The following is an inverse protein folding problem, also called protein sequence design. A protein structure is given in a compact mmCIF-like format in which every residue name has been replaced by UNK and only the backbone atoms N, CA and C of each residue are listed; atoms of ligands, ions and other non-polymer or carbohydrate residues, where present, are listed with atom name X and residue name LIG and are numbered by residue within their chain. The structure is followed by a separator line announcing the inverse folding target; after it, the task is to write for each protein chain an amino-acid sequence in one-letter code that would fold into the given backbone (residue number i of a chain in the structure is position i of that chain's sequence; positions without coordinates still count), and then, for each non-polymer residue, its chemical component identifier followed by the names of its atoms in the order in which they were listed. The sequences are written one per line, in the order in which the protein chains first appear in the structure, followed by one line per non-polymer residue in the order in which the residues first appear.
data_IF_349755132512
#
_entry.id   IF_349755132512
#
_cell.length_a   1.000
_cell.length_b   1.000
_cell.length_c   1.000
_cell.angle_alpha   90.00
_cell.angle_beta   90.00
_cell.angle_gamma   90.00
#
_symmetry.space_group_name_H-M   'P 1'
#
loop_
_entity.id
_entity.type
_entity.pdbx_description
1 polymer ?
#
# COMPACT_ATOMS: atom_id res chain seq x y z
N UNK A 1 -87.01 71.48 0.40
CA UNK A 1 -86.42 71.01 1.18
C UNK A 1 -85.87 69.43 0.72
N UNK A 2 -84.43 69.72 0.86
CA UNK A 2 -83.08 68.84 -0.33
C UNK A 2 -81.87 68.96 0.54
N UNK A 3 -81.89 67.63 1.40
CA UNK A 3 -80.99 67.38 2.15
C UNK A 3 -79.92 67.03 1.60
N UNK A 4 -78.46 67.39 1.48
CA UNK A 4 -77.19 67.52 1.11
C UNK A 4 -76.39 66.57 1.80
N UNK A 5 -76.45 65.20 1.71
CA UNK A 5 -75.35 64.91 2.35
C UNK A 5 -74.18 65.12 1.47
N UNK A 6 -73.11 64.95 2.78
CA UNK A 6 -71.46 65.20 1.88
C UNK A 6 -70.97 63.89 1.83
N UNK A 7 -69.78 63.72 0.46
CA UNK A 7 -69.26 62.93 0.21
C UNK A 7 -68.04 61.93 1.29
N UNK A 8 -68.15 60.98 2.17
CA UNK A 8 -67.46 59.93 2.32
C UNK A 8 -65.89 60.08 1.42
N UNK A 9 -64.93 60.94 2.39
CA UNK A 9 -63.54 60.95 1.72
C UNK A 9 -63.07 58.66 2.32
N UNK A 10 -62.92 58.44 1.81
CA UNK A 10 -62.27 57.02 1.62
C UNK A 10 -60.46 57.53 1.99
N UNK A 11 -59.97 57.09 2.94
CA UNK A 11 -58.73 57.29 3.66
C UNK A 11 -58.10 56.07 2.16
N UNK A 12 -57.54 56.76 1.12
CA UNK A 12 -56.43 56.62 0.41
C UNK A 12 -55.44 55.71 0.93
N UNK A 13 -55.34 54.39 1.43
CA UNK A 13 -54.20 53.47 1.68
C UNK A 13 -52.74 53.92 1.05
N UNK A 14 -51.79 54.27 1.47
CA UNK A 14 -51.00 54.99 0.89
C UNK A 14 -50.13 53.71 1.59
N UNK A 15 -49.74 52.82 0.23
CA UNK A 15 -48.72 51.97 0.07
C UNK A 15 -47.61 52.84 0.27
N UNK A 16 -47.06 52.31 1.52
CA UNK A 16 -45.60 52.74 2.02
C UNK A 16 -44.25 51.75 1.39
N UNK A 17 -44.53 52.56 -0.07
CA UNK A 17 -43.48 51.51 -0.88
C UNK A 17 -41.84 51.87 -0.04
N UNK A 18 -41.56 50.87 1.13
CA UNK A 18 -40.55 50.44 1.55
C UNK A 18 -39.20 50.38 0.38
N UNK A 19 -38.87 51.27 -0.12
CA UNK A 19 -37.51 51.65 -0.93
C UNK A 19 -36.42 50.92 -0.05
N UNK A 20 -36.02 49.69 -0.14
CA UNK A 20 -34.79 49.29 0.70
C UNK A 20 -33.86 50.10 0.11
N UNK A 21 -33.18 50.69 1.08
CA UNK A 21 -32.08 51.75 0.68
C UNK A 21 -30.83 51.24 -0.06
N UNK A 22 -30.34 51.91 -1.00
CA UNK A 22 -29.26 51.32 -1.61
C UNK A 22 -28.29 50.65 -1.43
N UNK A 23 -27.79 50.99 0.12
CA UNK A 23 -26.71 50.88 1.15
C UNK A 23 -27.07 49.23 1.36
N UNK A 24 -28.15 48.81 1.70
CA UNK A 24 -28.47 47.40 1.81
C UNK A 24 -28.54 46.44 0.74
N UNK A 25 -28.99 46.60 -0.19
CA UNK A 25 -28.83 46.13 -1.61
C UNK A 25 -27.33 45.84 -1.66
N UNK A 26 -26.33 46.80 -1.48
CA UNK A 26 -24.58 46.98 -1.94
C UNK A 26 -24.22 45.97 -0.67
N UNK A 27 -24.62 45.81 0.38
CA UNK A 27 -24.13 45.06 1.51
C UNK A 27 -24.64 43.35 1.54
N UNK A 28 -25.57 43.37 0.85
CA UNK A 28 -26.63 42.00 0.63
C UNK A 28 -25.72 41.54 -0.31
N UNK A 29 -25.24 42.00 -1.32
CA UNK A 29 -24.91 41.61 -3.07
C UNK A 29 -22.83 41.58 -2.07
N UNK A 30 -22.65 42.56 -1.56
CA UNK A 30 -21.02 42.19 -1.47
C UNK A 30 -20.88 40.53 -0.22
N UNK A 31 -22.20 40.29 0.32
CA UNK A 31 -21.79 39.34 1.72
C UNK A 31 -21.98 38.06 0.73
N UNK A 32 -23.50 38.02 -0.42
CA UNK A 32 -23.50 37.17 -0.88
C UNK A 32 -21.94 36.85 -1.73
N UNK A 33 -21.56 37.21 -2.45
CA UNK A 33 -20.09 37.36 -2.78
C UNK A 33 -18.99 37.16 -2.21
N UNK A 34 -19.33 37.01 -1.10
CA UNK A 34 -17.89 36.58 -0.19
C UNK A 34 -18.57 35.00 0.05
N UNK A 35 -19.79 35.06 0.50
CA UNK A 35 -20.02 33.41 0.87
C UNK A 35 -19.50 32.95 -0.97
N UNK A 36 -19.95 32.89 -1.81
CA UNK A 36 -19.92 32.55 -2.74
C UNK A 36 -18.28 32.27 -3.01
N UNK A 37 -17.10 32.68 -2.76
CA UNK A 37 -15.75 32.94 -2.57
C UNK A 37 -15.70 31.96 -1.48
N UNK A 38 -15.91 31.98 -0.53
CA UNK A 38 -15.87 31.36 0.58
C UNK A 38 -15.91 29.66 0.48
N UNK A 39 -17.37 29.86 -0.24
CA UNK A 39 -18.09 28.28 -0.44
C UNK A 39 -16.69 27.40 -1.50
N UNK A 40 -16.43 28.39 -2.52
CA UNK A 40 -15.73 27.77 -3.42
C UNK A 40 -14.40 27.15 -3.63
N UNK A 41 -13.74 28.07 -2.49
CA UNK A 41 -12.42 27.86 -1.78
C UNK A 41 -12.84 26.97 -1.01
N UNK A 42 -13.57 26.58 -0.16
CA UNK A 42 -13.80 25.40 1.09
C UNK A 42 -14.08 24.30 0.12
N UNK A 43 -14.61 24.43 -1.03
CA UNK A 43 -14.59 23.07 -1.88
C UNK A 43 -13.41 22.34 -2.76
N UNK A 44 -12.70 23.59 -3.12
CA UNK A 44 -11.58 23.56 -3.43
C UNK A 44 -10.71 22.70 -2.61
N UNK A 45 -10.31 23.48 -1.54
CA UNK A 45 -9.74 23.17 -0.20
C UNK A 45 -9.98 21.56 -0.33
N UNK A 46 -11.27 20.85 0.06
CA UNK A 46 -11.80 20.00 0.77
C UNK A 46 -11.43 18.63 -0.40
N UNK A 47 -11.51 19.30 -1.73
CA UNK A 47 -11.10 18.27 -2.74
C UNK A 47 -9.66 17.72 -2.74
N UNK A 48 -8.49 18.78 -2.73
CA UNK A 48 -7.59 18.42 -2.60
C UNK A 48 -7.02 17.45 -1.77
N UNK A 49 -7.66 17.81 -0.25
CA UNK A 49 -7.44 16.81 1.13
C UNK A 49 -7.93 15.65 0.72
N UNK A 50 -8.83 15.48 -0.03
CA UNK A 50 -9.44 14.23 -0.46
C UNK A 50 -8.47 13.38 -1.34
N UNK A 51 -7.94 14.31 -2.42
CA UNK A 51 -7.40 13.40 -3.45
C UNK A 51 -5.46 12.79 -2.75
N UNK A 52 -5.04 14.05 -1.67
CA UNK A 52 -4.02 13.62 -0.77
C UNK A 52 -4.55 12.51 0.29
N UNK A 53 -5.64 12.31 0.75
CA UNK A 53 -6.05 11.26 1.73
C UNK A 53 -5.71 9.91 0.31
N UNK A 54 -6.09 9.62 -0.51
CA UNK A 54 -6.24 8.47 -1.24
C UNK A 54 -5.28 8.66 -1.65
N UNK A 55 -4.07 9.02 -2.20
CA UNK A 55 -2.65 9.05 -2.69
C UNK A 55 -2.00 8.53 -1.35
N UNK A 56 -1.96 8.77 -0.36
CA UNK A 56 -1.49 8.16 0.82
C UNK A 56 -1.97 6.97 1.33
N UNK A 57 -3.14 6.74 1.42
CA UNK A 57 -4.02 5.09 1.47
C UNK A 57 -3.01 4.67 -0.11
N UNK A 58 -3.65 4.69 -0.98
CA UNK A 58 -2.61 3.71 -2.34
C UNK A 58 -1.08 3.63 -1.75
N UNK A 59 -0.31 4.32 -1.36
CA UNK A 59 1.17 4.05 -0.98
C UNK A 59 1.27 3.62 0.41
N UNK A 60 -0.18 3.21 1.64
CA UNK A 60 0.65 2.63 2.31
C UNK A 60 -0.34 0.92 1.87
N UNK A 61 -1.18 1.12 0.81
CA UNK A 61 -1.63 -0.36 0.06
C UNK A 61 -0.30 -1.08 -0.52
N UNK A 62 0.20 -0.47 -1.00
CA UNK A 62 1.17 -0.73 -2.02
C UNK A 62 2.70 -0.90 -1.00
N UNK A 63 2.52 -0.75 0.24
CA UNK A 63 3.73 -1.09 1.15
C UNK A 63 3.73 -2.39 1.52
N UNK A 64 4.96 -3.42 1.56
CA UNK A 64 5.10 -5.03 1.71
C UNK A 64 4.27 -5.22 2.56
N UNK A 65 3.25 -6.02 2.39
CA UNK A 65 2.78 -6.75 3.92
C UNK A 65 3.57 -7.35 4.09
N UNK A 66 4.81 -7.75 4.58
CA UNK A 66 5.58 -8.77 5.19
C UNK A 66 4.82 -9.78 6.18
N UNK A 67 4.27 -10.71 6.15
CA UNK A 67 3.46 -11.76 6.73
C UNK A 67 4.40 -12.82 7.43
N UNK A 68 5.49 -13.30 6.33
CA UNK A 68 6.60 -14.44 7.35
C UNK A 68 8.16 -13.44 7.35
N UNK A 69 9.12 -14.42 8.05
CA UNK A 69 10.39 -13.83 7.95
C UNK A 69 10.86 -14.94 8.29
N UNK A 70 12.36 -15.35 7.68
CA UNK A 70 13.88 -15.72 8.22
C UNK A 70 14.80 -15.42 7.97
N UNK A 71 15.87 -15.96 9.74
CA UNK A 71 17.29 -15.81 9.50
C UNK A 71 17.76 -16.84 9.19
N UNK A 72 18.22 -16.96 7.74
CA UNK A 72 19.15 -17.57 7.58
C UNK A 72 20.60 -17.95 7.96
N UNK A 73 21.04 -19.03 8.57
CA UNK A 73 22.50 -18.91 9.22
C UNK A 73 23.70 -19.91 8.48
N UNK A 74 24.67 -19.70 8.09
CA UNK A 74 25.96 -20.38 7.67
C UNK A 74 26.19 -21.45 8.56
N UNK A 75 26.75 -22.55 8.31
CA UNK A 75 27.66 -23.35 9.08
C UNK A 75 28.26 -23.52 10.55
N UNK A 76 28.59 -21.84 10.37
CA UNK A 76 28.99 -21.30 11.82
C UNK A 76 27.93 -20.91 12.85
N UNK A 77 26.45 -20.74 12.46
CA UNK A 77 25.52 -19.98 12.97
C UNK A 77 25.73 -18.87 13.21
N UNK A 78 26.24 -18.02 12.40
CA UNK A 78 25.79 -17.14 12.04
C UNK A 78 24.88 -16.52 11.05
N UNK A 79 24.11 -15.24 10.95
CA UNK A 79 23.27 -14.58 10.06
C UNK A 79 23.66 -14.54 8.77
N UNK A 80 23.61 -15.08 7.98
CA UNK A 80 24.18 -15.02 6.16
C UNK A 80 23.13 -14.06 5.92
N UNK A 81 21.31 -14.69 5.56
CA UNK A 81 20.80 -14.02 4.89
C UNK A 81 20.01 -13.67 5.98
N UNK A 82 18.75 -12.70 5.80
CA UNK A 82 17.74 -12.41 5.44
C UNK A 82 16.56 -12.24 4.90
N UNK A 83 15.34 -13.28 5.07
CA UNK A 83 14.77 -13.64 3.93
C UNK A 83 13.04 -13.09 4.55
N UNK A 84 12.27 -12.36 3.48
CA UNK A 84 11.05 -11.50 3.92
C UNK A 84 10.07 -12.13 2.75
N UNK A 85 9.00 -12.67 3.32
CA UNK A 85 7.89 -12.63 2.38
C UNK A 85 6.98 -11.83 2.40
N UNK A 86 6.37 -11.36 1.52
CA UNK A 86 4.91 -11.21 0.99
C UNK A 86 4.13 -11.70 0.12
N UNK A 87 2.55 -12.34 0.72
CA UNK A 87 2.07 -13.26 0.29
C UNK A 87 0.90 -12.34 -0.90
N UNK A 88 1.06 -11.12 -0.44
CA UNK A 88 0.08 -9.77 -1.05
C UNK A 88 0.59 -9.83 -2.59
N UNK A 89 1.84 -9.21 -2.15
CA UNK A 89 2.19 -9.02 -3.83
C UNK A 89 3.17 -10.14 -4.78
N UNK A 90 3.22 -11.55 -3.54
CA UNK A 90 3.89 -12.80 -3.98
C UNK A 90 5.26 -12.44 -4.24
N UNK A 91 5.72 -11.70 -3.41
CA UNK A 91 7.03 -11.54 -3.19
C UNK A 91 8.30 -12.16 -2.28
N UNK A 92 9.37 -12.61 -2.82
CA UNK A 92 10.21 -12.81 -1.66
C UNK A 92 11.62 -11.98 -1.97
N UNK A 93 11.71 -11.08 -0.54
CA UNK A 93 12.88 -10.06 -0.66
C UNK A 93 13.95 -11.33 0.07
N UNK A 94 15.25 -10.99 -0.65
CA UNK A 94 16.13 -12.22 0.41
C UNK A 94 17.48 -10.41 0.27
N UNK A 95 17.80 -10.81 1.62
CA UNK A 95 18.97 -9.30 2.23
C UNK A 95 19.78 -10.14 2.38
N UNK A 96 21.31 -10.32 1.34
CA UNK A 96 22.65 -10.67 2.30
C UNK A 96 22.96 -10.03 3.50
N UNK A 97 23.62 -10.90 4.60
CA UNK A 97 24.16 -9.95 5.51
C UNK A 97 25.71 -10.36 5.50
N UNK A 98 26.05 -11.60 5.17
CA UNK A 98 27.47 -11.55 4.22
C UNK A 98 28.18 -11.66 3.30
N UNK A 99 29.38 -11.46 3.02
CA UNK A 99 29.55 -11.55 1.48
C UNK A 99 29.65 -12.88 1.73
N UNK A 100 29.32 -13.63 0.43
CA UNK A 100 28.81 -14.79 0.03
C UNK A 100 29.84 -14.90 -1.26
N UNK A 101 30.83 -15.43 -1.56
CA UNK A 101 31.69 -15.74 -2.76
C UNK A 101 30.71 -16.70 -3.71
N UNK A 102 30.51 -16.14 -4.68
CA UNK A 102 30.09 -16.99 -5.80
C UNK A 102 30.87 -17.75 -6.72
N UNK A 103 31.23 -18.64 -7.35
CA UNK A 103 31.68 -19.27 -8.35
C UNK A 103 31.37 -18.32 -9.45
N UNK A 104 32.00 -18.61 -10.71
CA UNK A 104 31.35 -18.32 -11.92
C UNK A 104 29.75 -18.51 -12.79
N UNK A 105 30.33 -20.05 -12.48
CA UNK A 105 29.10 -21.25 -12.94
C UNK A 105 27.73 -21.39 -11.76
N UNK A 106 28.37 -21.13 -10.70
CA UNK A 106 27.37 -21.08 -9.72
C UNK A 106 26.12 -20.59 -9.59
N UNK A 107 24.91 -21.38 -9.09
CA UNK A 107 23.70 -20.18 -8.98
C UNK A 107 23.52 -20.42 -7.22
N UNK A 108 22.61 -19.54 -6.68
CA UNK A 108 22.47 -19.58 -5.38
C UNK A 108 20.70 -20.47 -5.80
N UNK A 109 20.13 -21.40 -4.98
CA UNK A 109 18.59 -21.71 -5.28
C UNK A 109 18.24 -21.58 -3.79
N UNK A 110 16.94 -21.11 -3.84
CA UNK A 110 16.29 -21.14 -2.36
C UNK A 110 14.99 -21.98 -2.50
N UNK A 111 15.26 -22.51 -0.93
CA UNK A 111 13.75 -23.97 -0.72
C UNK A 111 13.07 -23.53 0.27
N UNK A 112 12.43 -24.10 0.43
CA UNK A 112 11.06 -24.17 1.01
C UNK A 112 10.91 -25.77 2.06
N UNK A 113 11.34 -25.82 3.22
CA UNK A 113 11.34 -27.11 4.00
C UNK A 113 10.18 -27.28 4.68
N UNK A 114 10.10 -28.43 4.62
CA UNK A 114 8.65 -28.67 4.88
C UNK A 114 8.48 -30.33 6.21
N UNK A 115 9.17 -30.36 6.92
CA UNK A 115 9.30 -31.64 8.06
C UNK A 115 10.70 -32.12 7.33
N UNK A 116 9.71 -33.74 6.96
CA UNK A 116 10.34 -34.83 6.40
C UNK A 116 10.44 -34.85 4.74
N UNK A 117 9.21 -33.97 4.04
CA UNK A 117 9.18 -34.04 3.17
C UNK A 117 10.31 -33.20 2.11
N UNK A 118 10.12 -33.95 0.57
CA UNK A 118 11.10 -33.32 -0.16
C UNK A 118 11.05 -32.13 -0.25
N UNK A 119 12.42 -31.06 0.12
CA UNK A 119 12.76 -29.54 -0.41
C UNK A 119 11.76 -29.38 -1.46
N UNK A 120 11.05 -28.43 -1.55
CA UNK A 120 10.60 -27.74 -3.30
C UNK A 120 10.89 -26.31 -3.24
N UNK A 121 11.45 -26.31 -4.13
CA UNK A 121 12.46 -24.98 -4.66
C UNK A 121 11.56 -23.88 -4.94
N UNK A 122 11.29 -22.86 -4.41
CA UNK A 122 11.22 -21.50 -4.68
C UNK A 122 11.67 -20.65 -5.76
N UNK A 123 13.10 -21.18 -6.27
CA UNK A 123 13.25 -20.51 -7.49
C UNK A 123 15.11 -20.04 -7.13
N UNK A 124 15.87 -20.01 -8.12
CA UNK A 124 16.84 -19.13 -8.17
C UNK A 124 17.07 -17.96 -7.92
N UNK A 125 18.02 -17.13 -6.50
CA UNK A 125 18.51 -16.02 -6.36
C UNK A 125 19.25 -15.20 -7.36
N UNK A 126 18.93 -14.07 -7.45
CA UNK A 126 19.57 -13.21 -8.81
C UNK A 126 21.02 -13.02 -8.35
N UNK A 127 22.00 -13.07 -9.40
CA UNK A 127 23.24 -13.17 -8.78
C UNK A 127 23.89 -11.37 -8.26
N UNK A 128 24.95 -11.41 -7.34
CA UNK A 128 25.28 -9.92 -7.08
C UNK A 128 24.68 -8.70 -6.81
N UNK A 129 23.53 -9.13 -6.52
CA UNK A 129 22.19 -8.44 -6.09
C UNK A 129 22.66 -8.74 -4.79
N UNK A 130 22.53 -7.48 -3.83
CA UNK A 130 22.68 -7.35 -2.59
C UNK A 130 21.10 -7.40 -1.62
N UNK A 131 19.97 -7.42 -2.36
CA UNK A 131 18.76 -7.76 -2.52
C UNK A 131 18.12 -7.92 -3.12
N UNK A 132 18.10 -9.49 -3.57
CA UNK A 132 17.19 -9.62 -5.03
C UNK A 132 15.99 -10.20 -4.34
N UNK A 133 14.87 -10.07 -5.60
CA UNK A 133 14.05 -10.53 -5.24
C UNK A 133 13.47 -11.70 -5.94
N UNK A 134 12.33 -12.64 -5.52
CA UNK A 134 11.62 -13.66 -6.44
C UNK A 134 10.25 -13.20 -6.40
N UNK A 135 10.06 -14.11 -7.67
CA UNK A 135 8.52 -14.02 -7.70
C UNK A 135 7.80 -14.84 -7.38
N UNK A 136 6.76 -15.19 -6.87
CA UNK A 136 6.02 -16.78 -6.50
C UNK A 136 4.94 -16.92 -7.30
N UNK A 137 5.37 -17.86 -7.55
CA UNK A 137 4.02 -18.73 -8.34
C UNK A 137 2.79 -19.22 -7.36
N UNK A 138 1.69 -20.09 -7.58
CA UNK A 138 0.54 -20.35 -7.00
C UNK A 138 1.49 -21.96 -5.70
N UNK A 139 2.13 -22.54 -6.86
CA UNK A 139 2.93 -23.66 -6.20
C UNK A 139 3.74 -23.10 -5.07
N UNK A 140 4.52 -22.12 -5.16
CA UNK A 140 5.19 -22.13 -4.42
C UNK A 140 4.94 -21.11 -2.66
N UNK A 141 3.87 -20.11 -3.24
CA UNK A 141 3.34 -19.74 -2.24
C UNK A 141 2.20 -21.30 -1.45
N UNK A 142 1.49 -21.74 -1.77
CA UNK A 142 1.54 -23.03 -1.64
C UNK A 142 2.55 -23.95 -0.22
N UNK A 143 3.68 -24.56 -0.95
CA UNK A 143 4.50 -24.49 -0.44
C UNK A 143 5.32 -24.28 1.25
N UNK A 144 4.85 -22.55 0.95
CA UNK A 144 5.63 -21.61 1.81
C UNK A 144 4.38 -21.70 3.11
N UNK A 145 3.45 -21.67 2.61
CA UNK A 145 2.22 -21.85 3.73
C UNK A 145 2.26 -23.22 4.64
N UNK A 146 3.04 -24.02 4.60
CA UNK A 146 3.21 -24.93 4.97
C UNK A 146 4.60 -25.78 5.42
N UNK A 147 5.65 -24.43 5.18
CA UNK A 147 7.07 -24.26 5.39
C UNK A 147 7.15 -24.51 6.78
N UNK A 148 8.38 -24.87 7.21
CA UNK A 148 8.25 -24.71 8.27
C UNK A 148 9.75 -23.58 8.38
N UNK A 149 10.61 -24.34 7.79
CA UNK A 149 12.01 -23.38 7.34
C UNK A 149 12.24 -23.27 5.95
N UNK A 150 13.50 -22.55 5.59
CA UNK A 150 13.84 -22.04 4.30
C UNK A 150 15.22 -22.45 4.47
N UNK A 151 15.89 -22.77 3.06
CA UNK A 151 17.36 -23.05 3.03
C UNK A 151 17.74 -22.70 1.57
N UNK A 152 18.69 -22.21 1.32
CA UNK A 152 19.84 -21.92 0.12
C UNK A 152 20.71 -23.37 -0.39
N UNK A 153 20.92 -23.61 -1.36
CA UNK A 153 22.00 -24.19 -1.70
C UNK A 153 22.47 -23.49 -2.59
N UNK A 154 23.72 -24.26 -2.61
CA UNK A 154 24.92 -23.66 -3.93
C UNK A 154 24.17 -24.97 -5.52
N UNK A 155 24.32 -24.37 -6.31
CA UNK A 155 23.84 -25.03 -8.02
C UNK A 155 24.46 -24.76 -9.06
N UNK A 156 23.99 -25.51 -9.77
CA UNK A 156 24.66 -25.17 -11.56
C UNK A 156 23.87 -23.96 -11.70
N UNK A 157 24.46 -22.56 -12.69
CA UNK A 157 24.16 -21.72 -13.23
C UNK A 157 22.65 -21.85 -13.73
N UNK A 158 21.85 -23.04 -13.79
CA UNK A 158 20.56 -23.04 -14.49
C UNK A 158 20.05 -23.29 -13.06
N UNK A 159 20.30 -23.97 -12.00
CA UNK A 159 19.56 -24.58 -10.73
C UNK A 159 19.11 -25.78 -10.92
N UNK A 160 18.65 -26.85 -9.94
CA UNK A 160 17.70 -27.79 -10.35
C UNK A 160 16.42 -27.77 -11.02
N UNK A 161 16.16 -28.20 -11.55
CA UNK A 161 14.91 -28.93 -12.29
C UNK A 161 13.92 -29.23 -11.07
N UNK A 162 12.21 -28.65 -11.64
CA UNK A 162 11.38 -28.70 -10.81
C UNK A 162 11.09 -30.30 -10.27
N UNK A 163 10.93 -30.76 -8.78
CA UNK A 163 10.90 -31.94 -8.71
C UNK A 163 11.96 -33.02 -8.28
N UNK A 164 13.07 -32.28 -8.36
CA UNK A 164 14.43 -32.66 -7.66
C UNK A 164 14.77 -31.80 -6.51
N UNK A 165 15.43 -32.59 -5.68
CA UNK A 165 16.38 -32.17 -4.55
C UNK A 165 17.43 -31.12 -4.98
N UNK A 166 17.86 -30.80 -4.14
CA UNK A 166 19.44 -29.90 -3.88
C UNK A 166 20.38 -30.74 -4.17
N UNK A 167 21.29 -30.40 -5.46
CA UNK A 167 22.45 -31.36 -5.47
C UNK A 167 23.82 -31.47 -4.21
N UNK A 168 23.84 -30.08 -3.91
CA UNK A 168 24.85 -30.02 -2.85
C UNK A 168 23.66 -29.66 -1.82
N UNK A 169 24.65 -29.94 -0.17
CA UNK A 169 24.78 -29.45 0.71
C UNK A 169 24.08 -27.74 1.13
N UNK A 170 23.16 -28.09 2.36
CA UNK A 170 23.03 -26.79 2.52
C UNK A 170 24.13 -25.42 2.71
N UNK A 171 23.75 -24.17 2.35
CA UNK A 171 24.95 -23.27 1.90
C UNK A 171 24.13 -22.60 3.79
N UNK A 172 23.26 -22.07 3.40
CA UNK A 172 22.10 -21.32 4.63
C UNK A 172 21.24 -22.22 5.37
N UNK A 173 20.63 -22.13 5.73
CA UNK A 173 19.50 -22.76 6.38
C UNK A 173 18.67 -21.88 7.46
N UNK A 174 17.36 -22.01 8.05
CA UNK A 174 16.58 -21.22 8.97
C UNK A 174 15.22 -21.46 9.04
N UNK A 175 14.76 -21.02 10.02
CA UNK A 175 13.15 -21.22 10.68
C UNK A 175 12.91 -20.11 9.82
N UNK A 176 11.04 -20.47 9.36
CA UNK A 176 10.51 -19.40 8.61
C UNK A 176 9.25 -18.85 9.91
N UNK A 177 9.38 -17.84 10.24
CA UNK A 177 8.48 -17.62 11.17
C UNK A 177 7.60 -16.29 11.07
N UNK A 178 6.01 -16.15 11.55
CA UNK A 178 5.05 -15.64 11.04
C UNK A 178 5.40 -14.53 11.78
N UNK A 179 5.26 -12.66 11.05
CA UNK A 179 5.38 -12.09 11.98
C UNK A 179 3.65 -11.43 12.49
N UNK A 180 3.80 -11.93 13.93
CA UNK A 180 2.12 -11.40 15.03
C UNK A 180 2.22 -10.02 14.54
N UNK A 181 0.80 -10.16 14.12
CA UNK A 181 0.06 -8.57 13.88
C UNK A 181 -0.23 -8.18 15.10
#
# INVERSE_FOLDING_TARGET
MTDHLPPKNDPASTVRDRRVSAWWRALAILLALLLFIGGATGLSLFEQFKTQIRHLQGQLAEQPQIRQLAVLLDAQQQPAMLVTVDPISRLIQLQRLNEVREGQEDGLQLWALNGDQAPLSLGLIARRQQTPQLRLDAAALAALDSATGLAVSVEGKDGVPEGQGPSLPWLFRGHLVDKAL
#
